data_IF_111472469943
#
_entry.id   IF_111472469943
#
_cell.length_a   1.000
_cell.length_b   1.000
_cell.length_c   1.000
_cell.angle_alpha   90.00
_cell.angle_beta   90.00
_cell.angle_gamma   90.00
#
_symmetry.space_group_name_H-M   'P 1'
#
loop_
_entity.id
_entity.type
_entity.pdbx_description
1 polymer ?
#
# COMPACT_ATOMS: atom_id res chain seq x y z
N UNK A 1 -9.86 43.45 -48.70
CA UNK A 1 -8.90 43.35 -47.63
C UNK A 1 -9.24 43.84 -46.17
N UNK A 2 -10.77 44.16 -45.74
CA UNK A 2 -11.21 44.21 -44.55
C UNK A 2 -11.31 42.62 -43.59
N UNK A 3 -11.88 41.31 -44.89
CA UNK A 3 -12.74 40.53 -44.27
C UNK A 3 -11.12 39.33 -43.81
N UNK A 4 -9.85 40.02 -43.91
CA UNK A 4 -8.99 39.07 -43.68
C UNK A 4 -8.58 39.54 -42.03
N UNK A 5 -8.62 40.81 -41.88
CA UNK A 5 -8.17 41.13 -40.61
C UNK A 5 -9.07 41.08 -39.27
N UNK A 6 -10.43 40.74 -40.36
CA UNK A 6 -11.39 41.06 -38.75
C UNK A 6 -11.51 39.26 -38.36
N UNK A 7 -10.74 38.29 -39.34
CA UNK A 7 -10.91 36.77 -39.02
C UNK A 7 -9.53 36.27 -38.38
N UNK A 8 -8.09 37.40 -38.40
CA UNK A 8 -7.50 37.21 -37.47
C UNK A 8 -7.22 37.55 -35.97
N UNK A 9 -8.28 38.52 -35.91
CA UNK A 9 -8.75 38.84 -35.22
C UNK A 9 -9.50 38.10 -33.73
N UNK A 10 -10.51 37.57 -35.04
CA UNK A 10 -11.57 36.46 -34.25
C UNK A 10 -10.89 34.97 -33.72
N UNK A 11 -9.29 35.28 -34.30
CA UNK A 11 -8.28 33.70 -34.40
C UNK A 11 -7.36 33.85 -32.79
N UNK A 12 -6.96 35.56 -32.80
CA UNK A 12 -6.70 35.70 -31.93
C UNK A 12 -7.22 35.48 -30.75
N UNK A 13 -8.81 36.15 -30.51
CA UNK A 13 -9.17 36.04 -29.23
C UNK A 13 -9.79 34.31 -29.00
N UNK A 14 -10.18 33.89 -29.73
CA UNK A 14 -9.92 32.50 -29.55
C UNK A 14 -8.78 31.20 -28.78
N UNK A 15 -7.37 32.26 -29.04
CA UNK A 15 -6.67 31.43 -28.84
C UNK A 15 -6.72 31.84 -27.21
N UNK A 16 -6.87 33.26 -27.06
CA UNK A 16 -6.90 33.90 -25.93
C UNK A 16 -7.88 33.25 -24.37
N UNK A 17 -9.40 33.04 -25.08
CA UNK A 17 -10.11 32.04 -24.27
C UNK A 17 -9.47 30.67 -24.16
N UNK A 18 -9.17 29.81 -24.83
CA UNK A 18 -7.99 28.97 -24.85
C UNK A 18 -7.38 28.81 -23.99
N UNK A 19 -6.41 29.60 -23.41
CA UNK A 19 -5.32 30.05 -22.65
C UNK A 19 -6.26 30.26 -21.44
N UNK A 20 -6.97 31.59 -21.48
CA UNK A 20 -7.73 31.52 -20.26
C UNK A 20 -8.62 30.23 -19.43
N UNK A 21 -9.14 29.90 -19.73
CA UNK A 21 -9.80 28.16 -19.95
C UNK A 21 -8.64 27.35 -19.12
N UNK A 22 -7.36 27.63 -20.09
CA UNK A 22 -6.56 26.62 -19.17
C UNK A 22 -5.99 27.08 -17.90
N UNK A 23 -5.67 28.30 -17.28
CA UNK A 23 -5.28 29.13 -16.82
C UNK A 23 -6.12 28.58 -15.34
N UNK A 24 -7.33 29.36 -15.81
CA UNK A 24 -8.52 28.84 -15.04
C UNK A 24 -8.55 27.32 -14.24
N UNK A 25 -8.70 26.05 -15.25
CA UNK A 25 -8.33 24.89 -14.97
C UNK A 25 -7.69 24.39 -13.41
N UNK A 26 -6.44 25.38 -13.93
CA UNK A 26 -5.37 25.18 -12.57
C UNK A 26 -5.12 25.91 -11.84
N UNK A 27 -6.30 27.24 -11.40
CA UNK A 27 -6.40 27.86 -10.54
C UNK A 27 -7.58 26.90 -9.79
N UNK A 28 -8.18 26.22 -10.33
CA UNK A 28 -9.59 25.46 -10.13
C UNK A 28 -8.78 23.99 -9.03
N UNK A 29 -8.08 23.26 -9.69
CA UNK A 29 -6.65 22.41 -9.10
C UNK A 29 -6.37 22.61 -7.78
N UNK A 30 -5.63 24.16 -7.67
CA UNK A 30 -5.06 24.47 -6.57
C UNK A 30 -5.83 24.95 -5.59
N UNK A 31 -7.75 25.37 -5.50
CA UNK A 31 -8.21 26.08 -5.00
C UNK A 31 -8.91 24.54 -4.58
N UNK A 32 -9.03 24.15 -5.35
CA UNK A 32 -10.05 22.90 -4.65
C UNK A 32 -9.15 21.91 -3.63
N UNK A 33 -7.74 21.88 -3.61
CA UNK A 33 -6.67 20.91 -2.57
C UNK A 33 -7.59 19.86 -2.74
N UNK A 34 -7.58 19.60 -4.23
CA UNK A 34 -7.98 18.09 -4.34
C UNK A 34 -6.97 16.94 -4.26
N UNK A 35 -7.27 16.59 -2.93
CA UNK A 35 -6.81 15.26 -2.34
C UNK A 35 -6.56 14.29 -2.80
N UNK A 36 -6.63 14.49 -4.11
CA UNK A 36 -6.21 12.68 -5.08
C UNK A 36 -5.86 11.79 -4.35
N UNK A 37 -5.46 12.02 -2.88
CA UNK A 37 -4.79 10.92 -1.64
C UNK A 37 -5.50 10.56 -0.89
N UNK A 38 -7.03 10.58 -0.69
CA UNK A 38 -7.76 9.98 0.45
C UNK A 38 -9.14 9.21 -0.02
N UNK A 39 -8.43 8.08 0.00
CA UNK A 39 -9.30 7.32 0.01
C UNK A 39 -9.66 6.93 1.50
N UNK A 40 -10.31 7.56 1.84
CA UNK A 40 -11.61 7.31 3.30
C UNK A 40 -12.29 5.99 2.99
N UNK A 41 -11.98 4.55 3.39
CA UNK A 41 -12.45 4.05 3.66
C UNK A 41 -13.86 4.03 4.92
N UNK A 42 -14.63 3.92 4.40
CA UNK A 42 -16.10 4.07 5.84
C UNK A 42 -15.90 3.00 7.25
N UNK A 43 -15.97 3.31 8.39
CA UNK A 43 -16.03 3.05 8.64
C UNK A 43 -16.77 1.74 9.32
N UNK A 44 -16.91 1.00 8.94
CA UNK A 44 -17.29 -0.91 9.44
C UNK A 44 -17.01 -0.78 10.86
N UNK A 45 -18.18 -0.69 11.54
CA UNK A 45 -17.84 -1.12 12.28
C UNK A 45 -17.49 -2.71 13.20
N UNK A 46 -16.21 -2.74 13.09
CA UNK A 46 -15.82 -3.82 13.69
C UNK A 46 -15.21 -3.61 14.60
N UNK A 47 -15.62 -4.08 15.83
CA UNK A 47 -15.38 -4.58 17.13
C UNK A 47 -14.44 -3.96 17.46
N UNK A 48 -13.88 -3.05 18.34
CA UNK A 48 -12.43 -2.80 19.09
C UNK A 48 -12.08 -3.60 19.42
N UNK A 49 -10.75 -4.15 19.21
CA UNK A 49 -10.01 -4.63 19.86
C UNK A 49 -8.74 -3.96 19.46
N UNK A 50 -8.54 -3.09 20.75
CA UNK A 50 -7.64 -2.07 21.15
C UNK A 50 -5.73 -2.55 20.91
N UNK A 51 -5.20 -2.16 19.14
CA UNK A 51 -3.83 -2.35 19.65
C UNK A 51 -3.57 -1.00 19.25
N UNK A 52 -2.79 -0.24 20.01
CA UNK A 52 -2.37 1.13 20.21
C UNK A 52 -1.88 1.55 19.00
N UNK A 53 -1.88 2.91 18.61
CA UNK A 53 -1.17 3.87 17.74
C UNK A 53 -1.82 4.04 16.75
N UNK A 54 -2.80 4.76 16.19
CA UNK A 54 -2.71 5.70 15.16
C UNK A 54 -1.46 6.31 14.68
N UNK A 55 -0.50 5.67 14.08
CA UNK A 55 0.82 6.39 12.95
C UNK A 55 0.18 6.57 11.67
N UNK A 56 0.17 8.03 11.02
CA UNK A 56 0.37 8.39 10.07
C UNK A 56 0.21 6.72 8.71
N UNK A 57 -0.66 6.75 7.85
CA UNK A 57 -0.67 5.83 6.84
C UNK A 57 0.41 5.98 5.59
N UNK A 58 1.61 5.48 6.13
CA UNK A 58 2.79 5.26 5.00
C UNK A 58 2.41 3.74 4.39
N UNK A 59 1.04 3.97 3.60
CA UNK A 59 1.14 2.45 2.49
C UNK A 59 2.69 2.47 1.87
N UNK A 60 3.49 2.04 2.39
CA UNK A 60 4.61 1.40 1.77
C UNK A 60 3.81 0.16 0.76
N UNK A 61 4.35 -0.01 -0.50
CA UNK A 61 3.09 -0.81 -1.46
C UNK A 61 3.61 -2.65 -0.85
N UNK A 62 3.87 -2.73 0.24
CA UNK A 62 4.34 -3.83 1.04
C UNK A 62 3.25 -4.20 2.67
N UNK A 63 2.45 -2.87 2.56
CA UNK A 63 1.73 -2.89 3.74
C UNK A 63 0.30 -3.14 2.68
N UNK A 64 -0.15 -2.60 1.57
CA UNK A 64 -1.11 -2.98 1.15
C UNK A 64 -1.38 -4.79 0.28
N UNK A 65 -0.18 -5.25 0.14
CA UNK A 65 -0.55 -6.59 -0.02
C UNK A 65 -0.78 -7.29 1.43
N UNK A 66 -0.59 -6.81 2.50
CA UNK A 66 -1.22 -7.46 3.92
C UNK A 66 -2.98 -7.30 4.03
N UNK A 67 -3.10 -5.99 3.49
CA UNK A 67 -4.64 -5.19 3.43
C UNK A 67 -5.31 -6.65 3.03
N UNK A 68 -5.13 -6.97 1.54
CA UNK A 68 -5.79 -7.31 0.53
C UNK A 68 -6.28 -8.96 1.23
N UNK A 69 -5.83 -9.33 2.02
CA UNK A 69 -5.90 -10.63 2.47
C UNK A 69 -6.46 -10.36 4.03
N UNK A 70 -6.79 -8.90 4.74
CA UNK A 70 -7.78 -9.06 5.93
C UNK A 70 -9.11 -10.01 6.13
N UNK A 71 -8.66 -10.61 7.32
CA UNK A 71 -9.66 -11.81 7.91
C UNK A 71 -9.58 -13.52 6.78
N UNK A 72 -8.28 -13.62 5.87
CA UNK A 72 -8.10 -14.11 5.11
C UNK A 72 -6.87 -14.87 5.14
N UNK A 73 -6.97 -15.70 6.26
CA UNK A 73 -5.42 -16.35 7.31
C UNK A 73 -4.95 -17.06 6.33
N UNK A 74 -5.69 -18.32 5.54
CA UNK A 74 -5.21 -19.47 4.59
C UNK A 74 -5.11 -19.02 3.06
N UNK A 75 -5.46 -18.14 2.46
CA UNK A 75 -4.99 -16.82 1.49
C UNK A 75 -3.76 -15.91 1.63
N UNK A 76 -4.11 -15.51 2.42
CA UNK A 76 -2.99 -14.72 3.16
C UNK A 76 -1.17 -15.86 3.59
N UNK A 77 -1.47 -17.00 3.99
CA UNK A 77 -0.62 -17.70 3.70
C UNK A 77 0.03 -17.73 2.56
N UNK A 78 -0.85 -18.53 1.08
CA UNK A 78 -0.36 -18.91 0.22
C UNK A 78 0.38 -17.38 -0.28
N UNK A 79 -0.24 -16.13 -0.16
CA UNK A 79 0.20 -15.29 -1.03
C UNK A 79 1.75 -15.01 -0.34
N UNK A 80 2.10 -14.84 1.34
CA UNK A 80 3.12 -14.94 1.98
C UNK A 80 4.29 -16.13 1.21
N UNK A 81 3.91 -17.64 1.16
CA UNK A 81 4.30 -18.02 0.69
C UNK A 81 5.12 -18.21 -1.10
N UNK A 82 4.32 -17.38 -1.91
CA UNK A 82 4.59 -17.02 -3.33
C UNK A 82 5.62 -15.94 -2.92
N UNK A 83 5.89 -15.24 -1.97
CA UNK A 83 6.78 -14.35 -1.88
C UNK A 83 8.27 -14.49 -2.15
N UNK A 84 9.08 -14.05 -2.68
CA UNK A 84 10.62 -13.85 -2.45
C UNK A 84 11.37 -13.63 -0.98
N UNK A 85 12.75 -14.09 -0.64
CA UNK A 85 12.81 -13.51 0.75
C UNK A 85 12.49 -12.24 0.72
N UNK A 86 13.41 -11.39 -0.11
CA UNK A 86 13.35 -9.49 -0.44
C UNK A 86 12.15 -8.68 0.10
N UNK A 87 11.12 -9.67 -0.68
CA UNK A 87 9.63 -9.57 -0.32
C UNK A 87 9.00 -9.51 0.50
N UNK A 88 9.33 -10.91 1.08
CA UNK A 88 8.73 -11.50 2.42
C UNK A 88 9.31 -10.32 3.54
N UNK A 89 10.72 -10.30 3.82
CA UNK A 89 11.26 -9.64 4.78
C UNK A 89 11.27 -8.02 4.69
N UNK A 90 10.26 -7.22 3.75
CA UNK A 90 9.61 -5.85 3.25
C UNK A 90 8.66 -6.25 3.89
N UNK A 91 7.85 -7.21 3.76
CA UNK A 91 5.97 -7.70 4.01
C UNK A 91 5.78 -7.57 5.61
N UNK A 92 5.25 -6.39 6.41
CA UNK A 92 4.63 -6.44 7.43
C UNK A 92 3.36 -7.39 7.90
N UNK A 93 3.33 -8.49 6.86
CA UNK A 93 2.19 -9.88 7.56
C UNK A 93 3.02 -10.84 7.60
N UNK A 94 4.00 -11.33 6.53
CA UNK A 94 4.79 -12.11 6.61
C UNK A 94 6.28 -12.05 7.48
N UNK A 95 6.75 -13.30 7.47
CA UNK A 95 8.10 -13.40 8.35
C UNK A 95 8.58 -14.71 7.59
N UNK A 96 10.16 -14.17 7.22
CA UNK A 96 10.93 -15.41 6.60
C UNK A 96 11.57 -16.09 7.16
N UNK A 97 11.62 -17.40 7.84
CA UNK A 97 11.53 -18.18 8.62
C UNK A 97 13.10 -18.84 8.48
N UNK A 98 13.67 -19.44 9.13
CA UNK A 98 14.94 -20.32 9.27
C UNK A 98 14.95 -21.61 8.36
N UNK A 99 13.58 -21.87 7.79
CA UNK A 99 13.33 -22.95 6.62
C UNK A 99 13.34 -22.05 5.37
N UNK A 100 13.91 -20.92 5.15
CA UNK A 100 14.08 -20.38 4.52
C UNK A 100 12.35 -20.25 3.46
N UNK A 101 11.69 -20.16 4.53
CA UNK A 101 9.78 -19.64 3.64
C UNK A 101 9.44 -18.95 4.53
N UNK A 102 8.92 -18.19 3.62
CA UNK A 102 7.80 -17.07 4.07
C UNK A 102 6.01 -17.86 4.17
N UNK A 103 6.46 -17.01 5.79
CA UNK A 103 4.67 -17.87 6.14
C UNK A 103 3.74 -15.92 6.94
N UNK A 104 2.64 -16.59 6.49
CA UNK A 104 2.11 -15.05 7.31
C UNK A 104 2.22 -14.73 9.23
N UNK A 105 2.77 -13.93 9.02
CA UNK A 105 3.32 -14.11 10.78
C UNK A 105 3.20 -12.03 10.71
N UNK A 106 3.51 -11.92 12.27
CA UNK A 106 3.74 -10.62 13.03
C UNK A 106 4.86 -10.37 12.97
N UNK A 107 5.07 -9.71 13.99
CA UNK A 107 6.35 -9.16 15.42
C UNK A 107 6.54 -10.66 16.12
N UNK A 108 5.49 -10.62 16.13
CA UNK A 108 5.60 -12.45 17.48
C UNK A 108 5.61 -13.44 16.46
N UNK A 109 6.22 -13.89 15.47
CA UNK A 109 6.19 -14.75 14.72
C UNK A 109 5.49 -15.17 13.49
N UNK A 110 5.24 -16.53 12.84
CA UNK A 110 4.47 -16.92 12.17
C UNK A 110 3.05 -17.41 12.86
N UNK A 111 1.95 -16.67 12.09
CA UNK A 111 0.74 -16.69 12.42
C UNK A 111 0.24 -18.88 12.59
N UNK A 112 1.15 -19.27 11.67
CA UNK A 112 0.71 -21.13 12.03
C UNK A 112 1.48 -21.43 12.50
N UNK A 113 1.96 -22.08 13.33
CA UNK A 113 3.24 -22.48 14.47
C UNK A 113 2.63 -24.29 14.47
N UNK A 114 2.22 -24.39 13.35
CA UNK A 114 1.92 -25.85 12.50
C UNK A 114 1.70 -25.72 11.18
N UNK A 115 2.41 -27.18 10.82
CA UNK A 115 1.79 -27.32 9.64
C UNK A 115 0.77 -27.78 9.39
N UNK A 116 -0.01 -27.81 7.96
CA UNK A 116 -0.77 -28.73 7.34
C UNK A 116 -0.94 -29.88 7.89
N UNK A 117 0.03 -31.13 8.44
CA UNK A 117 0.30 -32.09 8.84
C UNK A 117 -0.02 -31.93 10.52
N UNK A 118 -0.39 -31.30 11.39
CA UNK A 118 -0.18 -30.57 12.48
C UNK A 118 1.19 -30.75 13.61
N UNK A 119 2.21 -30.66 12.34
CA UNK A 119 3.70 -30.74 13.15
C UNK A 119 4.31 -29.21 13.72
N UNK A 120 3.93 -28.93 15.07
CA UNK A 120 4.52 -27.36 15.34
C UNK A 120 5.97 -27.51 14.44
N UNK A 121 6.03 -26.19 13.83
CA UNK A 121 7.49 -25.52 13.35
C UNK A 121 7.94 -24.86 14.57
N UNK A 122 9.45 -25.25 14.41
CA UNK A 122 10.20 -24.66 15.32
C UNK A 122 11.45 -23.65 14.34
N UNK A 123 10.85 -23.09 14.70
CA UNK A 123 11.95 -21.82 13.99
C UNK A 123 13.03 -21.28 14.84
N UNK A 124 14.14 -21.51 14.48
CA UNK A 124 14.95 -20.93 15.34
C UNK A 124 15.40 -19.21 15.57
N UNK A 125 15.23 -19.31 14.33
CA UNK A 125 14.74 -17.24 14.07
C UNK A 125 14.03 -16.79 12.90
N UNK A 126 13.13 -15.82 12.82
CA UNK A 126 13.03 -15.47 11.98
C UNK A 126 13.34 -13.72 11.65
N UNK A 127 13.00 -13.72 10.48
CA UNK A 127 13.31 -12.08 9.65
C UNK A 127 11.91 -11.58 9.49
N UNK A 128 11.75 -10.05 10.13
CA UNK A 128 10.45 -9.38 10.45
C UNK A 128 10.72 -8.11 9.51
N UNK A 129 10.59 -7.34 8.63
CA UNK A 129 10.54 -6.02 8.62
C UNK A 129 11.86 -5.71 8.12
N UNK A 130 12.84 -6.80 7.69
CA UNK A 130 14.56 -6.81 7.97
C UNK A 130 15.12 -7.15 9.45
N UNK A 131 14.44 -7.21 10.26
CA UNK A 131 15.31 -7.70 11.22
C UNK A 131 14.62 -8.91 11.77
N UNK A 132 15.89 -9.42 12.51
CA UNK A 132 15.87 -10.52 13.19
C UNK A 132 15.27 -10.37 14.44
N UNK A 133 14.53 -11.68 14.73
CA UNK A 133 14.16 -12.42 15.77
C UNK A 133 13.79 -13.96 16.09
N UNK A 134 14.52 -14.20 17.16
CA UNK A 134 14.80 -15.47 17.75
C UNK A 134 16.97 -15.50 17.81
N UNK A 135 17.47 -16.56 17.27
CA UNK A 135 18.95 -16.93 17.75
C UNK A 135 19.27 -16.95 16.37
N UNK A 136 19.46 -15.22 16.05
CA UNK A 136 20.25 -14.45 14.85
C UNK A 136 21.35 -15.21 15.13
N UNK A 137 22.31 -15.80 15.15
CA UNK A 137 23.43 -16.20 15.50
C UNK A 137 24.50 -16.30 13.84
N UNK A 138 24.70 -15.29 13.60
CA UNK A 138 25.48 -14.82 12.30
C UNK A 138 26.85 -15.65 12.28
#
# INVERSE_FOLDING_TARGET
MATYLQNDYLSIIWIFVVVFILFAVLIIIHVKKIDFNKYVYPPKLVQEVTLETMQSINISPSNGFCESYFGKTNELEKACNALTEKRCSETDCCVYTSSSKCSAGTIDGATYKSDTYGNTLHHDYYYYKNKCYGNCNQ
#
